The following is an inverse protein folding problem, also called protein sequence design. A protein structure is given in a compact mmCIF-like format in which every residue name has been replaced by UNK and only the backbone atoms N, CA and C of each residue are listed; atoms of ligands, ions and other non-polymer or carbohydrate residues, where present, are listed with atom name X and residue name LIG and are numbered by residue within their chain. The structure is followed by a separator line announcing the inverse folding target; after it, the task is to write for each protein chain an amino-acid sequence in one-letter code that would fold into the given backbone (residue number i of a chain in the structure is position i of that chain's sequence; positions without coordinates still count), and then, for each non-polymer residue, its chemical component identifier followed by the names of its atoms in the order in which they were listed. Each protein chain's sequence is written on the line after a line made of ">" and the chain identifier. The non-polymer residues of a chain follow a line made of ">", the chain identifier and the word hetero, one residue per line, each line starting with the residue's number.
data_IF_933749424421
#
_entry.id   IF_933749424421
#
_cell.length_a   1.000
_cell.length_b   1.000
_cell.length_c   1.000
_cell.angle_alpha   90.00
_cell.angle_beta   90.00
_cell.angle_gamma   90.00
#
_symmetry.space_group_name_H-M   'P 1'
#
loop_
_entity.id
_entity.type
_entity.pdbx_description
1 polymer ?
#
# COMPACT_ATOMS: atom_id res chain seq x y z
N UNK A 1 16.94 59.54 19.30
CA UNK A 1 16.44 58.97 18.77
C UNK A 1 17.39 57.77 17.92
N UNK A 2 16.99 56.45 17.83
CA UNK A 2 18.69 55.82 17.38
C UNK A 2 17.56 54.63 16.90
N UNK A 3 17.50 54.40 15.61
CA UNK A 3 16.95 53.35 14.54
C UNK A 3 17.73 52.15 14.92
N UNK A 4 16.94 51.29 15.21
CA UNK A 4 17.88 50.20 15.22
C UNK A 4 17.81 49.56 14.15
N UNK A 5 18.41 48.88 13.66
CA UNK A 5 18.65 48.43 12.39
C UNK A 5 19.00 46.69 12.34
N UNK A 6 17.77 46.08 12.35
CA UNK A 6 17.09 45.22 12.51
C UNK A 6 18.12 44.34 11.42
N UNK A 7 19.29 43.66 11.50
CA UNK A 7 20.18 42.63 10.65
C UNK A 7 19.15 41.94 10.73
N UNK A 8 18.85 40.66 9.16
CA UNK A 8 17.66 39.87 9.10
C UNK A 8 19.15 38.51 9.41
N UNK A 9 18.28 37.79 9.81
CA UNK A 9 19.32 36.40 10.80
C UNK A 9 19.86 35.64 9.67
N UNK A 10 21.10 35.12 9.50
CA UNK A 10 21.32 34.01 8.02
C UNK A 10 20.41 33.12 7.77
N UNK A 11 20.21 32.61 6.94
CA UNK A 11 19.11 31.81 6.41
C UNK A 11 20.15 30.18 6.55
N UNK A 12 19.86 29.79 7.96
CA UNK A 12 20.47 28.28 7.80
C UNK A 12 20.27 27.50 6.92
N UNK A 13 21.59 27.16 6.15
CA UNK A 13 21.83 26.00 5.17
C UNK A 13 21.78 25.00 5.84
N UNK A 14 20.75 23.59 5.49
CA UNK A 14 20.43 22.32 6.03
C UNK A 14 21.95 21.88 6.27
N UNK A 15 22.17 21.35 7.29
CA UNK A 15 23.05 21.09 7.73
C UNK A 15 23.37 19.34 6.88
N UNK A 16 24.46 19.32 6.74
CA UNK A 16 25.06 18.18 6.26
C UNK A 16 24.71 16.90 6.36
N UNK A 17 24.30 16.65 7.85
CA UNK A 17 23.73 15.63 8.64
C UNK A 17 22.02 15.44 8.03
N UNK A 18 21.55 16.55 8.04
CA UNK A 18 19.97 16.12 7.78
C UNK A 18 20.07 15.58 6.16
N UNK A 19 20.74 15.80 5.32
CA UNK A 19 20.98 14.93 3.56
C UNK A 19 21.29 13.61 4.42
N UNK A 20 22.63 13.60 5.11
CA UNK A 20 22.72 12.15 5.06
C UNK A 20 21.50 10.87 5.95
N UNK A 21 21.50 11.52 6.94
CA UNK A 21 20.07 11.24 8.01
C UNK A 21 18.81 10.67 6.62
N UNK A 22 18.28 11.49 6.18
CA UNK A 22 17.65 11.28 4.90
C UNK A 22 18.07 10.24 4.02
N UNK A 23 18.91 10.54 3.45
CA UNK A 23 19.77 9.30 1.99
C UNK A 23 19.62 8.02 3.59
N UNK A 24 19.87 7.59 4.23
CA UNK A 24 19.91 6.33 5.05
C UNK A 24 18.64 6.22 4.97
N UNK A 25 18.04 6.91 5.97
CA UNK A 25 16.30 6.27 5.77
C UNK A 25 15.34 5.91 4.68
N UNK A 26 16.27 6.75 3.37
CA UNK A 26 15.44 6.68 1.96
C UNK A 26 15.99 4.79 1.68
N UNK A 27 17.50 4.89 1.99
CA UNK A 27 17.84 3.33 1.50
C UNK A 27 17.21 2.11 2.51
N UNK A 28 17.19 2.48 3.70
CA UNK A 28 16.23 1.42 4.49
C UNK A 28 14.98 0.84 3.86
N UNK A 29 13.79 1.90 3.58
CA UNK A 29 12.63 1.63 2.95
C UNK A 29 12.89 1.06 1.80
N UNK A 30 13.67 1.54 1.13
CA UNK A 30 13.73 0.58 -0.22
C UNK A 30 13.82 -0.37 -0.42
N UNK A 31 15.27 -0.92 0.82
CA UNK A 31 15.29 -2.40 1.02
C UNK A 31 14.25 -3.14 2.00
N UNK A 32 13.47 -2.62 2.73
CA UNK A 32 12.42 -3.02 3.29
C UNK A 32 11.53 -3.24 2.44
N UNK A 33 11.44 -2.39 1.40
CA UNK A 33 10.05 -3.00 0.12
C UNK A 33 10.74 -4.07 -1.13
N UNK A 34 12.15 -3.65 -0.89
CA UNK A 34 12.87 -4.76 -1.95
C UNK A 34 12.87 -6.26 -1.12
N UNK A 35 12.56 -6.41 -0.25
CA UNK A 35 12.74 -7.56 0.58
C UNK A 35 11.73 -8.23 0.77
N UNK A 36 10.74 -7.37 1.04
CA UNK A 36 9.25 -7.72 0.72
C UNK A 36 8.40 -8.10 -0.81
N UNK A 37 9.01 -7.38 -1.48
CA UNK A 37 9.01 -7.46 -2.93
C UNK A 37 9.61 -8.84 -3.58
N UNK A 38 10.35 -9.29 -2.83
CA UNK A 38 10.92 -10.62 -3.08
C UNK A 38 10.51 -11.55 -2.92
N UNK A 39 9.75 -12.12 -1.67
CA UNK A 39 8.62 -12.81 -1.31
C UNK A 39 7.76 -13.16 -1.75
N UNK A 40 6.78 -11.99 -2.72
CA UNK A 40 5.87 -11.65 -3.43
C UNK A 40 5.53 -13.13 -4.19
N UNK A 41 6.17 -12.89 -5.37
CA UNK A 41 5.99 -14.40 -6.29
C UNK A 41 5.98 -15.41 -5.55
N UNK A 42 6.74 -16.03 -4.72
CA UNK A 42 7.35 -17.24 -4.18
C UNK A 42 6.54 -17.83 -2.92
N UNK A 43 5.82 -17.11 -1.98
CA UNK A 43 5.09 -17.22 -1.21
C UNK A 43 3.70 -18.48 -1.03
N UNK A 44 2.78 -17.89 -2.34
CA UNK A 44 1.96 -19.10 -2.60
C UNK A 44 2.44 -20.11 -3.19
N UNK A 45 3.52 -19.86 -4.21
CA UNK A 45 4.13 -21.46 -4.69
C UNK A 45 4.68 -22.31 -3.49
N UNK A 46 5.19 -21.86 -2.37
CA UNK A 46 5.92 -22.47 -1.29
C UNK A 46 4.55 -22.74 -0.69
N UNK A 47 3.29 -22.52 -0.33
CA UNK A 47 2.20 -22.65 -0.05
C UNK A 47 1.67 -24.47 -0.60
N UNK A 48 1.61 -24.07 -1.86
CA UNK A 48 1.12 -24.57 -3.12
C UNK A 48 1.99 -26.24 -3.01
N UNK A 49 3.39 -26.18 -2.52
CA UNK A 49 4.61 -27.42 -2.93
C UNK A 49 4.16 -27.97 -1.00
N UNK A 50 3.75 -27.18 -0.01
CA UNK A 50 3.21 -27.73 0.89
C UNK A 50 1.69 -28.48 0.99
N UNK A 51 1.14 -27.97 0.19
CA UNK A 51 -0.07 -28.71 0.22
C UNK A 51 -0.23 -29.84 -1.40
N UNK A 52 1.16 -30.46 -1.52
CA UNK A 52 1.22 -31.55 -2.72
C UNK A 52 0.23 -30.70 -4.02
N UNK A 53 0.66 -29.52 -4.57
CA UNK A 53 0.30 -29.20 -5.96
C UNK A 53 -1.67 -28.60 -5.52
N UNK A 54 -1.87 -29.05 -4.62
CA UNK A 54 -3.35 -28.36 -4.39
C UNK A 54 -3.67 -27.07 -4.45
N UNK A 55 -3.69 -26.18 -5.85
CA UNK A 55 -3.88 -24.84 -5.82
C UNK A 55 -4.97 -23.97 -4.94
N UNK A 56 -6.28 -25.40 -5.26
CA UNK A 56 -7.68 -24.69 -4.68
C UNK A 56 -7.20 -24.59 -2.96
N UNK A 57 -6.77 -25.42 -2.62
CA UNK A 57 -6.41 -25.95 -0.98
C UNK A 57 -5.56 -24.38 -0.70
N UNK A 58 -4.28 -24.55 -1.36
CA UNK A 58 -3.22 -23.62 -1.42
C UNK A 58 -3.60 -22.18 -1.49
N UNK A 59 -4.44 -21.96 -2.60
CA UNK A 59 -4.97 -20.42 -2.44
C UNK A 59 -6.03 -20.21 -0.61
N UNK A 60 -6.69 -21.01 -0.84
CA UNK A 60 -7.37 -20.88 0.40
C UNK A 60 -6.89 -20.29 1.89
N UNK A 61 -5.26 -20.93 1.95
CA UNK A 61 -4.67 -21.15 2.85
C UNK A 61 -3.51 -19.21 2.32
N UNK A 62 -3.34 -19.13 2.03
CA UNK A 62 -2.91 -17.99 1.40
C UNK A 62 -3.38 -16.68 1.50
N UNK A 63 -4.85 -16.36 1.59
CA UNK A 63 -6.04 -15.45 1.93
C UNK A 63 -5.68 -16.03 3.86
N UNK A 64 -5.75 -16.80 4.49
CA UNK A 64 -5.57 -16.55 6.01
C UNK A 64 -3.64 -16.09 6.15
N UNK A 65 -3.29 -16.65 5.52
CA UNK A 65 -2.17 -16.30 5.47
C UNK A 65 -1.90 -14.22 5.71
N UNK A 66 -2.23 -14.08 4.48
CA UNK A 66 -2.48 -12.53 4.23
C UNK A 66 -3.26 -11.37 4.92
N UNK A 67 -4.41 -12.30 5.71
CA UNK A 67 -5.48 -11.76 6.58
C UNK A 67 -4.84 -12.03 8.06
N UNK A 68 -3.68 -12.69 8.91
CA UNK A 68 -3.30 -12.81 9.63
C UNK A 68 -1.71 -11.75 9.73
N UNK A 69 -1.38 -11.39 8.67
CA UNK A 69 0.03 -10.77 8.32
C UNK A 69 -1.03 -9.73 8.17
N UNK A 70 -1.62 -9.05 7.65
CA UNK A 70 -2.25 -7.63 7.61
C UNK A 70 -2.89 -7.13 8.93
N UNK A 71 -3.64 -8.39 9.48
CA UNK A 71 -4.30 -7.60 10.92
C UNK A 71 -2.76 -7.85 12.34
N UNK A 72 -1.75 -8.54 12.13
CA UNK A 72 -0.98 -7.77 12.69
C UNK A 72 0.05 -6.80 12.30
N UNK A 73 -0.26 -6.64 10.97
CA UNK A 73 0.47 -5.12 10.72
C UNK A 73 -0.70 -3.73 11.05
N UNK A 74 -1.76 -4.42 10.80
CA UNK A 74 -3.02 -3.16 11.33
C UNK A 74 -2.61 -2.91 13.24
N UNK A 75 -2.60 -4.04 13.80
CA UNK A 75 -2.61 -3.74 15.10
C UNK A 75 -1.72 -3.47 15.86
N UNK A 76 -0.50 -3.27 15.13
CA UNK A 76 0.75 -2.85 15.45
C UNK A 76 1.38 -1.51 15.51
N UNK A 77 1.06 -1.51 14.06
CA UNK A 77 1.32 -0.06 13.30
C UNK A 77 1.40 0.94 14.05
N UNK A 78 0.23 1.06 15.76
CA UNK A 78 0.05 2.10 15.71
C UNK A 78 0.70 2.21 17.11
N UNK A 79 1.21 0.69 17.72
CA UNK A 79 1.80 0.35 18.98
C UNK A 79 3.05 0.64 18.73
N UNK A 80 3.99 0.27 17.61
CA UNK A 80 5.09 0.41 17.11
C UNK A 80 5.37 2.19 17.40
N UNK A 81 4.84 2.92 16.21
CA UNK A 81 4.84 4.07 16.28
C UNK A 81 4.61 4.74 17.73
N UNK A 82 3.71 4.48 18.56
CA UNK A 82 3.71 4.98 20.21
C UNK A 82 5.08 4.77 20.63
N UNK A 83 5.45 3.59 20.55
CA UNK A 83 6.87 2.80 21.04
C UNK A 83 8.45 3.88 20.91
N UNK A 84 8.15 3.73 18.81
CA UNK A 84 8.96 4.83 18.30
C UNK A 84 8.76 6.13 19.07
N UNK A 85 7.83 7.03 19.43
CA UNK A 85 7.87 8.52 20.21
C UNK A 85 8.68 8.10 22.03
N UNK A 86 8.26 7.20 22.39
CA UNK A 86 8.84 7.02 23.56
C UNK A 86 9.71 6.31 23.66
N UNK A 87 10.71 5.50 22.96
CA UNK A 87 12.01 5.30 23.12
C UNK A 87 13.13 5.68 21.81
N UNK A 88 12.58 6.23 21.04
CA UNK A 88 13.37 7.04 20.11
C UNK A 88 13.11 5.98 18.83
N UNK A 89 13.04 7.08 17.58
CA UNK A 89 13.00 6.17 16.21
C UNK A 89 13.51 5.39 15.68
N UNK A 90 14.64 5.59 15.96
CA UNK A 90 16.14 4.35 15.57
C UNK A 90 16.17 2.93 16.12
N UNK A 91 16.13 2.70 17.70
CA UNK A 91 15.58 1.37 17.92
C UNK A 91 14.42 1.02 17.65
N UNK A 92 13.79 1.55 17.65
CA UNK A 92 12.52 0.76 16.93
C UNK A 92 12.81 0.51 15.45
N UNK A 93 13.53 1.07 14.54
CA UNK A 93 13.57 1.13 13.08
C UNK A 93 14.29 -0.26 13.09
N UNK A 94 15.62 -0.07 13.65
CA UNK A 94 16.58 -1.09 13.89
C UNK A 94 16.09 -2.45 14.27
N UNK A 95 15.49 -2.31 15.30
CA UNK A 95 14.48 -3.90 15.95
C UNK A 95 13.55 -4.22 14.69
N UNK A 96 13.00 -3.70 14.00
CA UNK A 96 11.91 -3.93 12.88
C UNK A 96 12.48 -4.31 12.16
N UNK A 97 13.69 -4.05 11.10
CA UNK A 97 14.45 -4.17 10.22
C UNK A 97 15.25 -5.97 10.69
N UNK A 98 15.72 -5.62 12.24
CA UNK A 98 16.75 -6.85 12.34
C UNK A 98 15.68 -8.05 12.69
N UNK A 99 14.36 -7.57 13.28
CA UNK A 99 13.38 -8.76 13.64
C UNK A 99 12.91 -9.31 12.15
N UNK A 100 12.55 -8.51 10.71
CA UNK A 100 12.88 -9.14 9.72
C UNK A 100 13.19 -10.02 9.11
N UNK A 101 14.77 -9.66 9.03
CA UNK A 101 15.77 -10.50 8.94
C UNK A 101 15.53 -12.01 9.39
N UNK A 102 15.63 -11.77 10.56
CA UNK A 102 15.34 -13.31 11.74
C UNK A 102 14.01 -13.97 11.20
N UNK A 103 12.73 -13.48 10.58
CA UNK A 103 11.76 -14.09 10.44
C UNK A 103 12.04 -14.66 9.23
N UNK A 104 12.73 -13.68 8.24
CA UNK A 104 12.94 -14.41 7.23
C UNK A 104 13.84 -15.70 7.14
N UNK A 105 14.95 -15.72 8.14
CA UNK A 105 15.69 -17.18 8.49
C UNK A 105 14.65 -17.97 8.91
N UNK A 106 13.72 -17.91 9.49
CA UNK A 106 12.58 -18.41 10.36
C UNK A 106 11.94 -19.12 9.06
N UNK A 107 11.55 -18.33 8.16
CA UNK A 107 10.51 -19.06 7.39
C UNK A 107 11.44 -19.65 5.98
N UNK A 108 12.78 -19.35 5.64
CA UNK A 108 12.98 -19.92 4.82
C UNK A 108 13.53 -21.33 5.44
N UNK A 109 13.60 -21.86 6.61
CA UNK A 109 13.84 -22.99 7.73
C UNK A 109 12.65 -23.42 7.43
N UNK A 110 11.49 -23.18 7.48
CA UNK A 110 9.99 -23.84 7.71
C UNK A 110 10.32 -25.21 7.57
N UNK A 111 9.58 -26.17 7.90
CA UNK A 111 9.30 -27.57 7.81
C UNK A 111 7.97 -27.63 7.69
N UNK A 112 6.67 -26.92 7.57
CA UNK A 112 5.43 -27.10 7.78
C UNK A 112 4.87 -25.69 7.24
N UNK A 113 3.66 -25.71 6.88
CA UNK A 113 2.74 -24.58 7.33
C UNK A 113 2.06 -24.02 8.24
N UNK A 114 2.35 -24.49 9.82
CA UNK A 114 2.01 -23.91 10.55
C UNK A 114 3.40 -23.07 10.99
N UNK A 115 4.19 -23.42 10.89
CA UNK A 115 6.15 -22.44 11.19
C UNK A 115 5.97 -21.54 10.37
N UNK A 116 5.74 -21.33 9.07
CA UNK A 116 5.26 -19.97 8.10
C UNK A 116 4.18 -19.56 8.31
N UNK A 117 3.45 -20.17 9.01
CA UNK A 117 1.86 -19.26 9.20
C UNK A 117 2.63 -18.52 10.54
N UNK A 118 3.34 -19.12 11.46
CA UNK A 118 4.05 -18.13 13.08
C UNK A 118 5.08 -17.32 11.93
N UNK A 119 5.72 -17.38 11.33
CA UNK A 119 6.60 -16.22 10.43
C UNK A 119 5.79 -15.63 9.75
N UNK A 120 4.66 -15.43 9.11
CA UNK A 120 3.50 -14.68 8.88
C UNK A 120 2.64 -13.44 9.94
N UNK A 121 2.70 -14.10 11.10
CA UNK A 121 2.33 -13.16 12.44
C UNK A 121 3.68 -12.31 12.69
N UNK A 122 5.11 -13.06 13.06
CA UNK A 122 6.12 -12.08 13.03
C UNK A 122 6.48 -11.12 12.39
N UNK A 123 6.28 -11.23 10.76
CA UNK A 123 6.75 -10.04 9.79
C UNK A 123 5.80 -9.37 9.91
N UNK A 124 3.90 -9.40 9.71
CA UNK A 124 3.21 -8.58 10.16
C UNK A 124 3.35 -7.83 11.04
N UNK A 125 3.71 -8.12 12.64
CA UNK A 125 4.21 -7.24 13.72
C UNK A 125 5.60 -5.96 13.57
N UNK A 126 6.76 -6.67 12.78
CA UNK A 126 7.89 -6.36 12.83
C UNK A 126 8.33 -5.11 10.85
N UNK A 127 6.90 -5.59 10.36
CA UNK A 127 7.03 -4.69 9.45
C UNK A 127 6.18 -3.79 9.58
N UNK A 128 5.36 -3.36 10.67
CA UNK A 128 4.87 -2.62 10.83
C UNK A 128 5.82 -1.20 11.42
N UNK A 129 7.19 -0.88 11.12
CA UNK A 129 8.02 0.04 11.36
C UNK A 129 8.02 1.30 10.18
N UNK A 130 6.83 1.34 9.28
CA UNK A 130 6.82 2.43 8.54
C UNK A 130 6.37 3.65 8.38
N UNK A 131 5.04 3.69 9.77
CA UNK A 131 4.92 4.82 10.57
C UNK A 131 6.16 5.23 11.22
N UNK A 132 7.50 4.51 11.91
CA UNK A 132 8.00 5.39 12.58
C UNK A 132 9.17 5.61 11.43
N UNK A 133 9.66 4.95 10.40
CA UNK A 133 9.97 5.74 9.72
C UNK A 133 9.77 7.58 8.72
N UNK A 134 7.97 7.30 8.79
CA UNK A 134 7.95 8.33 8.03
C UNK A 134 8.07 9.66 8.92
N UNK A 135 7.65 9.45 10.36
CA UNK A 135 8.04 10.28 11.38
C UNK A 135 9.75 10.57 11.52
N UNK A 136 10.46 9.83 11.25
CA UNK A 136 11.96 10.17 11.18
C UNK A 136 12.34 11.10 10.23
N UNK A 137 11.41 11.01 8.73
CA UNK A 137 11.49 11.54 7.96
C UNK A 137 10.77 13.28 8.76
N UNK A 138 9.99 13.13 8.82
CA UNK A 138 9.30 14.92 9.33
C UNK A 138 10.55 15.59 10.43
N UNK A 139 10.99 14.27 11.42
CA UNK A 139 11.90 14.94 12.64
C UNK A 139 12.83 15.92 11.90
N UNK A 140 13.48 15.00 11.04
CA UNK A 140 15.06 15.66 9.95
C UNK A 140 14.48 16.42 9.03
N UNK A 141 13.39 16.92 8.63
CA UNK A 141 13.52 17.78 7.29
C UNK A 141 12.25 19.01 7.49
N UNK A 142 12.55 19.68 6.88
CA UNK A 142 12.10 21.34 7.51
C UNK A 142 10.95 21.14 6.55
N UNK A 143 9.50 21.47 7.25
CA UNK A 143 8.40 21.50 6.55
C UNK A 143 8.13 21.93 4.96
N UNK A 144 8.74 23.33 3.98
CA UNK A 144 8.66 23.19 3.15
C UNK A 144 9.25 22.21 1.87
N UNK A 145 10.33 21.19 2.51
CA UNK A 145 10.25 20.21 1.79
C UNK A 145 9.76 18.60 1.94
N UNK A 146 9.32 18.43 2.97
CA UNK A 146 8.28 17.21 3.63
C UNK A 146 7.64 16.21 2.11
N UNK A 147 7.15 17.85 1.66
CA UNK A 147 6.31 16.73 0.57
C UNK A 147 7.65 16.36 -0.65
N UNK A 148 8.34 16.64 -0.78
CA UNK A 148 9.41 16.19 -1.76
C UNK A 148 10.14 15.02 -1.14
N UNK A 149 10.40 15.04 0.29
CA UNK A 149 10.75 13.90 0.65
C UNK A 149 10.20 12.92 0.62
N UNK A 150 8.75 12.93 1.34
CA UNK A 150 7.61 12.03 1.09
C UNK A 150 7.46 11.62 -0.72
N UNK A 151 7.57 12.32 -1.62
CA UNK A 151 7.63 12.03 -2.73
C UNK A 151 8.79 10.65 -3.26
N UNK A 152 9.70 11.13 -2.85
CA UNK A 152 11.31 10.04 -2.89
C UNK A 152 10.74 8.69 -1.95
N UNK A 153 10.19 8.57 -0.75
CA UNK A 153 9.82 7.68 -0.12
C UNK A 153 9.07 6.55 -1.48
N UNK A 154 7.95 7.46 -1.60
CA UNK A 154 6.70 6.60 -2.53
C UNK A 154 7.95 5.96 -3.90
N UNK A 155 8.69 6.61 -4.32
CA UNK A 155 9.69 6.51 -5.30
C UNK A 155 10.28 4.63 -4.88
N UNK A 156 10.99 4.96 -3.70
CA UNK A 156 11.39 3.93 -3.01
C UNK A 156 10.52 2.50 -3.08
N UNK A 157 9.26 2.80 -2.41
CA UNK A 157 8.20 1.82 -2.54
C UNK A 157 8.16 1.56 -4.28
N UNK A 158 7.98 2.14 -5.19
CA UNK A 158 7.81 2.20 -6.40
C UNK A 158 9.07 0.81 -6.12
N UNK A 159 10.02 1.27 -6.51
CA UNK A 159 11.51 0.64 -6.58
C UNK A 159 11.53 -1.05 -6.40
N UNK A 160 11.01 -1.29 -5.19
CA UNK A 160 11.11 -1.98 -4.70
C UNK A 160 9.85 -3.22 -5.01
N UNK A 161 8.70 -2.70 -5.20
CA UNK A 161 7.70 -3.38 -5.57
C UNK A 161 8.22 -3.98 -7.67
N UNK A 162 8.80 -3.04 -8.19
CA UNK A 162 9.32 -3.24 -9.21
C UNK A 162 10.63 -4.41 -9.40
N UNK A 163 11.45 -4.31 -9.14
CA UNK A 163 12.95 -4.91 -8.33
C UNK A 163 12.50 -6.21 -7.82
N UNK A 164 12.00 -6.21 -6.67
CA UNK A 164 11.97 -7.29 -6.06
C UNK A 164 11.19 -8.55 -6.40
N UNK A 165 9.65 -8.45 -6.71
CA UNK A 165 9.30 -9.59 -7.90
C UNK A 165 10.35 -10.54 -8.96
N UNK A 166 11.31 -9.13 -9.26
CA UNK A 166 11.91 -10.28 -10.20
C UNK A 166 13.08 -10.69 -10.40
N UNK A 167 13.88 -9.86 -8.67
CA UNK A 167 14.62 -11.17 -8.36
C UNK A 167 14.09 -12.01 -7.35
N UNK A 168 12.93 -12.00 -6.53
CA UNK A 168 11.93 -13.12 -6.03
C UNK A 168 11.83 -13.96 -7.06
N UNK A 169 11.14 -13.76 -8.26
CA UNK A 169 11.20 -14.92 -9.20
C UNK A 169 12.24 -15.67 -10.38
N UNK A 170 13.35 -14.78 -10.08
CA UNK A 170 14.45 -15.48 -10.41
C UNK A 170 15.31 -16.26 -9.48
N UNK A 171 15.03 -15.64 -7.94
CA UNK A 171 15.59 -16.66 -7.12
C UNK A 171 14.53 -17.51 -6.81
N UNK A 172 13.51 -17.41 -7.06
CA UNK A 172 12.29 -18.77 -6.89
C UNK A 172 12.62 -19.82 -7.86
N UNK A 173 12.80 -19.55 -9.16
CA UNK A 173 13.15 -20.34 -10.39
C UNK A 173 13.80 -20.98 -9.81
N UNK A 174 15.19 -20.88 -9.29
CA UNK A 174 16.34 -21.97 -8.80
C UNK A 174 15.83 -22.71 -7.41
N UNK A 175 15.39 -21.91 -6.73
CA UNK A 175 14.89 -22.65 -5.00
C UNK A 175 13.96 -21.71 -4.66
N UNK A 176 12.44 -22.25 -4.23
CA UNK A 176 11.74 -21.63 -3.29
C UNK A 176 12.05 -20.87 -2.50
N UNK A 177 13.04 -21.75 -1.54
CA UNK A 177 13.61 -21.08 -0.72
C UNK A 177 14.72 -19.79 -0.23
N UNK A 178 15.52 -19.75 -2.00
CA UNK A 178 16.28 -18.62 -2.01
C UNK A 178 15.70 -17.26 -1.82
N UNK A 179 14.77 -16.95 -1.92
CA UNK A 179 14.23 -15.69 -1.82
C UNK A 179 13.91 -15.15 -0.36
N UNK A 180 13.90 -16.24 0.49
CA UNK A 180 13.92 -15.99 1.36
C UNK A 180 14.96 -15.73 2.24
N UNK A 181 16.40 -16.42 2.27
CA UNK A 181 17.34 -16.08 2.18
C UNK A 181 18.02 -14.57 1.73
N UNK A 182 17.44 -14.24 0.47
CA UNK A 182 17.75 -13.09 -0.21
C UNK A 182 17.53 -11.60 1.03
N UNK A 183 16.23 -11.98 1.10
CA UNK A 183 15.29 -11.49 2.06
C UNK A 183 15.85 -10.96 3.16
N UNK A 184 16.47 -12.01 4.26
CA UNK A 184 16.99 -11.93 5.32
C UNK A 184 18.57 -10.90 5.13
N UNK A 185 19.13 -11.67 4.24
CA UNK A 185 20.68 -10.87 3.73
C UNK A 185 20.21 -9.72 3.74
N UNK A 186 19.27 -9.18 2.84
CA UNK A 186 18.56 -7.58 2.50
C UNK A 186 18.55 -6.81 3.95
N UNK A 187 17.81 -7.68 4.83
CA UNK A 187 16.89 -7.04 6.04
C UNK A 187 18.07 -6.85 7.29
N UNK A 188 18.65 -8.03 6.83
CA UNK A 188 20.14 -8.07 8.19
C UNK A 188 21.12 -7.07 7.79
N UNK A 189 21.33 -7.07 6.36
CA UNK A 189 22.57 -5.37 6.36
C UNK A 189 21.99 -4.30 6.69
N UNK A 190 20.70 -4.57 6.52
CA UNK A 190 19.90 -2.88 6.30
C UNK A 190 20.12 -2.83 7.65
N UNK A 191 19.72 -3.48 9.00
CA UNK A 191 19.76 -3.24 10.57
C UNK A 191 20.90 -3.29 10.72
N UNK A 192 22.26 -4.15 10.53
CA UNK A 192 23.54 -3.77 10.53
C UNK A 192 24.43 -1.91 9.90
N UNK A 193 23.88 -1.91 8.81
CA UNK A 193 24.21 -0.65 8.08
C UNK A 193 23.21 0.84 9.15
N UNK A 194 21.98 0.46 9.34
CA UNK A 194 21.31 1.41 10.19
C UNK A 194 21.88 1.22 11.56
N UNK A 195 22.63 0.22 12.35
CA UNK A 195 23.21 0.35 13.24
C UNK A 195 24.60 1.45 13.37
N UNK A 196 25.26 1.43 12.46
CA UNK A 196 26.46 2.36 12.46
C UNK A 196 26.30 4.14 11.85
N UNK A 197 25.07 3.68 11.69
CA UNK A 197 24.79 4.91 10.35
C UNK A 197 23.85 5.97 10.75
N UNK A 198 22.42 5.07 11.26
CA UNK A 198 21.80 5.96 11.47
C UNK A 198 21.05 6.71 12.64
N UNK A 199 21.81 8.14 12.96
CA UNK A 199 22.13 8.67 14.06
C UNK A 199 19.78 8.70 14.50
N UNK A 200 19.66 8.98 16.17
CA UNK A 200 18.35 9.40 16.35
C UNK A 200 17.58 10.88 16.02
N UNK A 201 16.86 10.54 15.85
CA UNK A 201 16.13 12.11 15.10
C UNK A 201 14.96 12.57 16.15
N UNK A 202 14.97 11.50 17.30
CA UNK A 202 14.15 12.50 18.38
C UNK A 202 14.62 12.29 19.24
N UNK A 203 15.32 13.72 19.61
CA UNK A 203 15.72 14.21 21.33
C UNK A 203 15.34 13.59 22.73
N UNK A 204 15.37 13.48 23.42
CA UNK A 204 14.78 12.72 25.01
C UNK A 204 14.18 13.60 25.04
N UNK A 205 13.96 14.47 25.09
CA UNK A 205 13.14 15.95 25.89
C UNK A 205 11.89 15.72 24.91
N UNK A 206 12.20 15.38 23.44
CA UNK A 206 10.41 15.57 23.12
C UNK A 206 9.84 14.14 22.86
N UNK A 207 10.37 13.06 23.35
CA UNK A 207 10.13 11.92 23.95
C UNK A 207 8.67 12.12 24.44
N UNK A 208 7.68 11.07 24.05
CA UNK A 208 6.56 11.36 24.81
C UNK A 208 6.86 10.25 25.81
N UNK A 209 6.02 11.22 27.18
CA UNK A 209 5.66 10.17 28.56
C UNK A 209 4.45 9.14 28.54
N UNK A 210 3.42 9.41 27.74
CA UNK A 210 2.44 8.90 27.43
C UNK A 210 1.67 8.24 26.27
N UNK A 211 2.08 7.22 25.66
CA UNK A 211 2.31 6.34 24.24
C UNK A 211 0.82 5.65 24.04
N UNK A 212 0.21 5.62 25.09
CA UNK A 212 -0.97 4.96 24.97
C UNK A 212 -2.17 5.12 24.42
N UNK A 213 -2.50 6.28 24.81
CA UNK A 213 -3.65 7.57 24.70
C UNK A 213 -4.38 7.55 23.06
N UNK A 214 -3.23 7.39 22.22
CA UNK A 214 -3.17 7.75 20.60
C UNK A 214 -3.43 6.60 19.77
N UNK A 215 -3.66 5.60 20.24
CA UNK A 215 -3.55 4.57 19.22
C UNK A 215 -4.85 3.74 19.12
N UNK A 216 -6.00 4.43 18.34
CA UNK A 216 -7.27 4.00 17.59
C UNK A 216 -6.58 4.02 16.87
N UNK A 217 -6.78 3.33 15.72
CA UNK A 217 -6.74 3.48 14.41
C UNK A 217 -8.37 3.44 13.49
N UNK A 218 -9.21 3.13 14.36
CA UNK A 218 -11.00 3.44 14.19
C UNK A 218 -11.19 4.76 14.36
N UNK A 219 -10.60 5.28 15.73
CA UNK A 219 -11.00 6.84 16.15
C UNK A 219 -11.41 8.04 14.68
N UNK A 220 -10.68 7.66 14.07
CA UNK A 220 -10.65 9.05 12.93
C UNK A 220 -11.49 8.66 11.54
N UNK A 221 -12.25 7.59 12.02
CA UNK A 221 -13.24 7.16 11.36
C UNK A 221 -14.85 7.82 11.41
N UNK A 222 -14.68 8.55 12.55
CA UNK A 222 -15.95 9.12 12.86
C UNK A 222 -16.36 10.68 12.45
N UNK A 223 -14.85 11.56 11.80
CA UNK A 223 -14.89 12.16 11.23
C UNK A 223 -15.46 11.97 10.08
N UNK A 224 -15.73 10.19 8.87
CA UNK A 224 -16.28 10.80 7.78
C UNK A 224 -17.99 10.12 7.56
N UNK A 225 -18.77 10.57 8.95
CA UNK A 225 -19.86 10.26 9.32
C UNK A 225 -20.07 11.88 9.68
N UNK A 226 -19.27 12.73 10.17
CA UNK A 226 -19.44 13.59 10.37
C UNK A 226 -20.24 15.15 9.71
N UNK A 227 -19.57 14.79 8.31
CA UNK A 227 -19.41 15.76 7.22
C UNK A 227 -20.11 14.70 6.17
N UNK A 228 -21.02 16.06 5.45
CA UNK A 228 -22.17 15.95 4.57
C UNK A 228 -21.23 15.46 3.32
N UNK A 229 -21.73 14.26 2.26
CA UNK A 229 -20.87 14.10 1.24
C UNK A 229 -19.67 13.43 1.09
N UNK A 230 -18.63 13.41 2.60
CA UNK A 230 -17.52 12.77 2.72
C UNK A 230 -17.69 10.95 2.63
N UNK A 231 -18.88 10.44 3.20
CA UNK A 231 -19.06 9.17 3.32
C UNK A 231 -19.50 8.68 2.21
N UNK A 232 -19.82 9.51 1.37
CA UNK A 232 -19.82 8.51 -0.35
C UNK A 232 -18.62 8.67 -0.85
N UNK A 233 -18.01 9.23 -0.78
CA UNK A 233 -16.58 9.64 -1.58
C UNK A 233 -15.20 8.49 -0.53
N UNK A 234 -15.64 8.45 0.81
CA UNK A 234 -15.00 7.22 2.15
C UNK A 234 -15.59 6.04 1.74
N UNK A 235 -16.44 5.48 0.83
CA UNK A 235 -17.08 4.51 0.58
C UNK A 235 -16.41 4.28 -0.47
N UNK A 236 -16.58 4.88 -1.57
CA UNK A 236 -15.96 4.79 -3.22
C UNK A 236 -14.64 4.69 -2.62
N UNK A 237 -14.31 5.16 -1.60
CA UNK A 237 -12.27 4.80 -1.43
C UNK A 237 -12.21 3.33 -0.44
N UNK A 238 -13.23 3.30 -0.16
CA UNK A 238 -12.80 1.92 0.52
C UNK A 238 -13.23 0.93 -0.39
N UNK A 239 -14.51 0.48 -1.62
CA UNK A 239 -14.91 -0.19 -2.57
C UNK A 239 -13.00 -0.20 -3.11
N UNK A 240 -12.59 0.63 -3.58
CA UNK A 240 -11.42 0.84 -4.49
C UNK A 240 -10.39 0.34 -4.13
N UNK A 241 -10.30 0.84 -2.81
CA UNK A 241 -9.09 -0.37 -1.81
C UNK A 241 -9.34 -2.07 -1.56
N UNK A 242 -10.55 -2.33 -1.62
CA UNK A 242 -11.03 -3.72 -1.91
C UNK A 242 -10.41 -4.07 -3.00
N UNK A 243 -11.09 -3.50 -4.01
CA UNK A 243 -10.54 -4.21 -5.18
C UNK A 243 -8.73 -4.16 -6.02
N UNK A 244 -8.39 -3.08 -5.52
CA UNK A 244 -6.94 -3.07 -5.35
C UNK A 244 -6.17 -4.27 -4.79
N UNK A 245 -6.78 -4.92 -3.68
CA UNK A 245 -6.47 -6.21 -2.87
C UNK A 245 -6.60 -7.42 -3.81
N UNK A 246 -6.96 -7.67 -4.81
CA UNK A 246 -6.85 -8.37 -5.91
C UNK A 246 -5.78 -9.10 -6.72
N UNK A 247 -5.20 -8.05 -7.12
CA UNK A 247 -4.03 -8.22 -7.62
C UNK A 247 -2.88 -9.02 -7.23
N UNK A 248 -2.57 -8.33 -6.14
CA UNK A 248 -1.90 -8.97 -5.09
C UNK A 248 -2.01 -10.11 -4.34
N UNK A 249 -3.26 -10.23 -4.04
CA UNK A 249 -3.52 -11.89 -3.45
C UNK A 249 -3.80 -12.96 -4.07
N UNK A 250 -4.08 -12.71 -5.33
CA UNK A 250 -4.10 -14.23 -6.22
C UNK A 250 -3.08 -14.18 -7.49
N UNK A 251 -2.72 -12.97 -7.75
CA UNK A 251 -2.12 -13.09 -9.05
C UNK A 251 -0.97 -14.39 -9.48
N UNK A 252 -0.29 -14.59 -8.58
CA UNK A 252 0.54 -15.45 -8.48
C UNK A 252 -0.30 -16.85 -8.35
N UNK A 253 -1.23 -17.28 -8.04
CA UNK A 253 -1.77 -18.55 -8.09
C UNK A 253 -2.47 -18.62 -9.13
N UNK A 254 -3.61 -17.87 -9.73
CA UNK A 254 -3.99 -17.66 -10.99
C UNK A 254 -2.97 -17.34 -12.18
N UNK A 255 -1.78 -17.17 -12.28
CA UNK A 255 -0.78 -17.14 -13.53
C UNK A 255 -0.70 -18.49 -13.52
N UNK A 256 -0.32 -19.05 -12.24
CA UNK A 256 0.23 -20.54 -12.46
C UNK A 256 -0.57 -21.66 -12.58
N UNK A 257 -2.00 -21.30 -11.97
CA UNK A 257 -3.09 -22.25 -12.15
C UNK A 257 -3.71 -22.06 -14.09
N UNK A 258 -4.03 -21.01 -14.20
CA UNK A 258 -4.02 -20.28 -15.79
C UNK A 258 -3.26 -20.61 -16.69
N UNK A 259 -2.16 -20.71 -16.49
CA UNK A 259 -0.97 -20.25 -17.57
C UNK A 259 0.18 -21.11 -17.70
N UNK A 260 0.31 -22.15 -16.09
CA UNK A 260 1.29 -22.96 -16.13
C UNK A 260 2.48 -21.89 -15.77
N UNK A 261 2.69 -20.39 -15.66
CA UNK A 261 3.59 -19.83 -15.39
C UNK A 261 4.65 -20.14 -14.26
N UNK A 262 5.84 -19.90 -14.49
CA UNK A 262 7.13 -20.28 -14.18
C UNK A 262 7.11 -18.90 -13.22
N UNK A 263 7.78 -19.14 -11.90
CA UNK A 263 8.00 -17.40 -10.72
C UNK A 263 8.85 -16.44 -10.97
N UNK A 264 9.58 -16.95 -12.27
CA UNK A 264 10.47 -15.87 -13.60
C UNK A 264 9.70 -14.83 -14.06
N UNK A 265 8.32 -16.01 -14.49
CA UNK A 265 7.54 -14.90 -15.67
C UNK A 265 6.26 -14.38 -15.00
N UNK A 266 5.95 -15.26 -13.54
CA UNK A 266 5.19 -14.34 -12.43
C UNK A 266 5.91 -12.92 -12.09
N UNK A 267 7.06 -13.07 -11.12
CA UNK A 267 8.30 -12.05 -10.86
C UNK A 267 8.20 -10.77 -12.14
N UNK A 268 8.86 -11.54 -13.38
CA UNK A 268 8.87 -10.24 -14.73
C UNK A 268 7.10 -9.73 -14.57
N UNK A 269 6.80 -10.72 -14.71
CA UNK A 269 5.16 -9.98 -14.87
C UNK A 269 5.06 -8.72 -14.26
N UNK A 270 4.86 -9.05 -13.11
CA UNK A 270 4.97 -8.11 -11.84
C UNK A 270 5.64 -6.75 -12.01
N UNK A 271 6.85 -6.83 -12.62
CA UNK A 271 8.11 -5.58 -12.76
C UNK A 271 7.21 -4.79 -13.51
N UNK A 272 6.96 -5.53 -14.88
CA UNK A 272 5.87 -4.70 -15.63
C UNK A 272 4.58 -3.87 -15.25
N UNK A 273 3.84 -4.88 -14.38
CA UNK A 273 3.00 -3.73 -13.59
C UNK A 273 3.79 -2.46 -12.83
N UNK A 274 4.96 -2.99 -11.95
CA UNK A 274 5.47 -1.71 -11.60
C UNK A 274 5.55 -0.99 -12.14
N UNK A 275 5.97 -1.12 -13.23
CA UNK A 275 6.75 -0.18 -14.24
C UNK A 275 5.58 0.73 -14.60
N UNK A 276 4.64 0.23 -15.37
CA UNK A 276 3.43 0.85 -16.16
C UNK A 276 2.82 1.82 -15.00
N UNK A 277 2.83 1.44 -13.68
CA UNK A 277 1.96 1.73 -12.83
C UNK A 277 3.11 3.12 -12.33
N UNK A 278 3.93 2.69 -12.30
CA UNK A 278 4.84 4.37 -12.00
C UNK A 278 5.38 4.99 -12.95
N UNK A 279 4.77 4.57 -14.43
CA UNK A 279 5.06 5.59 -15.26
C UNK A 279 3.78 6.40 -15.34
N UNK A 280 2.28 5.78 -15.27
CA UNK A 280 1.28 6.58 -15.50
C UNK A 280 1.05 7.50 -14.07
N UNK A 281 1.87 7.02 -13.06
CA UNK A 281 1.57 7.83 -11.87
C UNK A 281 2.15 9.23 -11.74
N UNK A 282 3.31 8.89 -12.48
CA UNK A 282 4.72 9.54 -11.88
C UNK A 282 4.51 10.79 -13.27
N UNK A 283 3.97 10.49 -14.52
CA UNK A 283 3.97 11.21 -16.17
C UNK A 283 2.60 11.65 -16.24
N UNK A 284 1.53 10.64 -16.22
CA UNK A 284 0.21 11.30 -16.50
C UNK A 284 -1.16 12.23 -15.61
N UNK A 285 -0.62 11.43 -14.11
CA UNK A 285 -1.51 12.02 -13.22
C UNK A 285 -2.49 13.54 -13.18
N UNK A 286 -0.86 13.88 -13.13
CA UNK A 286 -0.84 15.38 -13.14
C UNK A 286 -1.43 16.19 -14.46
N UNK A 287 -0.75 16.07 -15.42
CA UNK A 287 -1.50 16.28 -16.88
C UNK A 287 -3.17 16.42 -17.07
N UNK A 288 -3.44 14.80 -16.86
CA UNK A 288 -4.73 14.49 -17.02
C UNK A 288 -5.90 14.93 -15.86
N UNK A 289 -5.05 15.33 -14.48
CA UNK A 289 -6.04 16.14 -13.60
C UNK A 289 -6.51 17.13 -14.06
N UNK A 290 -5.27 17.86 -14.46
CA UNK A 290 -5.41 19.57 -14.65
C UNK A 290 -5.90 19.67 -16.01
N UNK A 291 -5.73 18.73 -17.15
CA UNK A 291 -7.13 19.34 -18.02
C UNK A 291 -8.24 18.74 -18.16
N UNK A 292 -8.74 17.84 -17.28
CA UNK A 292 -9.89 16.88 -17.31
C UNK A 292 -10.73 16.93 -16.21
N UNK A 293 -9.92 18.21 -14.64
CA UNK A 293 -10.17 17.75 -13.51
C UNK A 293 -10.25 16.75 -12.67
N UNK A 294 -10.99 16.99 -11.41
CA UNK A 294 -10.54 15.53 -10.21
C UNK A 294 -11.34 14.45 -10.61
N UNK A 295 -12.78 15.22 -10.56
CA UNK A 295 -14.23 14.03 -11.13
C UNK A 295 -13.87 13.35 -12.75
N UNK A 296 -13.31 14.05 -13.33
CA UNK A 296 -12.63 13.24 -14.74
C UNK A 296 -11.76 12.52 -14.58
N UNK A 297 -10.87 12.70 -13.86
CA UNK A 297 -9.72 12.11 -13.13
C UNK A 297 -9.94 10.62 -12.33
N UNK A 298 -11.26 10.96 -11.31
CA UNK A 298 -12.05 9.42 -10.78
C UNK A 298 -12.47 9.14 -11.77
N UNK A 299 -13.71 9.13 -12.33
CA UNK A 299 -14.26 8.53 -13.87
C UNK A 299 -13.46 7.31 -14.56
N UNK A 300 -12.44 8.20 -15.10
CA UNK A 300 -11.89 7.77 -16.28
C UNK A 300 -10.91 6.67 -15.36
N UNK A 301 -10.19 7.10 -14.88
CA UNK A 301 -9.58 5.90 -13.73
C UNK A 301 -10.33 5.13 -13.54
N UNK A 302 -11.47 5.20 -12.26
CA UNK A 302 -12.65 3.70 -12.23
C UNK A 302 -13.30 2.87 -13.26
N UNK A 303 -13.51 3.53 -14.85
CA UNK A 303 -13.53 3.19 -15.75
C UNK A 303 -12.78 2.05 -15.97
N UNK A 304 -11.34 2.39 -16.41
CA UNK A 304 -10.30 1.89 -17.26
C UNK A 304 -9.86 0.84 -16.08
N UNK A 305 -9.97 0.86 -14.65
CA UNK A 305 -10.10 -0.27 -13.64
C UNK A 305 -10.85 -1.38 -13.70
N UNK A 306 -12.33 -0.86 -14.17
CA UNK A 306 -13.29 -2.04 -14.40
C UNK A 306 -12.64 -2.93 -15.66
N UNK A 307 -12.59 -1.87 -16.84
CA UNK A 307 -12.07 -2.72 -18.00
C UNK A 307 -10.66 -3.22 -17.91
N UNK A 308 -9.81 -3.16 -17.02
CA UNK A 308 -8.50 -4.20 -16.57
C UNK A 308 -8.75 -5.07 -15.97
N UNK A 309 -9.87 -5.34 -14.93
CA UNK A 309 -10.26 -6.26 -13.99
C UNK A 309 -10.91 -7.27 -14.75
N UNK A 310 -12.05 -6.67 -15.53
CA UNK A 310 -12.70 -7.40 -17.08
C UNK A 310 -11.86 -7.97 -17.59
N UNK A 311 -10.65 -7.37 -18.25
CA UNK A 311 -9.80 -8.08 -18.89
C UNK A 311 -8.94 -9.28 -18.54
N UNK A 312 -8.33 -9.40 -17.09
CA UNK A 312 -7.76 -10.39 -16.32
C UNK A 312 -8.84 -11.52 -16.28
N UNK A 313 -10.10 -11.52 -15.92
CA UNK A 313 -10.88 -12.23 -15.72
C UNK A 313 -11.09 -13.07 -17.06
N UNK A 314 -11.25 -12.55 -18.00
CA UNK A 314 -11.85 -12.86 -19.40
C UNK A 314 -10.13 -13.44 -19.90
N UNK A 315 -9.06 -13.19 -19.45
CA UNK A 315 -7.71 -14.00 -20.26
C UNK A 315 -7.62 -15.08 -19.91
N UNK A 316 -7.54 -15.68 -21.30
CA UNK A 316 -7.11 -17.06 -21.38
C UNK A 316 -6.25 -17.72 -21.76
N UNK A 317 -5.37 -16.69 -22.30
CA UNK A 317 -4.10 -16.50 -22.50
C UNK A 317 -3.19 -15.43 -21.79
N UNK A 318 -2.28 -15.72 -21.77
CA UNK A 318 -0.79 -15.01 -20.87
C UNK A 318 -0.50 -13.45 -21.66
N UNK A 319 -0.80 -13.81 -22.96
CA UNK A 319 -0.39 -12.40 -23.56
C UNK A 319 -1.52 -11.00 -23.14
N UNK A 320 -2.91 -11.89 -22.80
CA UNK A 320 -4.22 -10.90 -22.81
C UNK A 320 -4.13 -10.20 -21.41
N UNK A 321 -3.31 -10.70 -20.48
CA UNK A 321 -3.17 -10.34 -18.89
C UNK A 321 -2.04 -8.80 -19.29
N UNK A 322 -1.01 -9.29 -20.29
CA UNK A 322 -0.24 -7.96 -20.65
C UNK A 322 -0.85 -6.82 -21.37
N UNK A 323 -1.89 -7.42 -22.03
CA UNK A 323 -2.52 -6.65 -22.82
C UNK A 323 -3.60 -5.59 -21.61
N UNK A 324 -3.81 -5.77 -20.82
CA UNK A 324 -4.83 -5.76 -19.44
C UNK A 324 -4.31 -4.82 -18.68
N UNK A 325 -2.85 -4.58 -18.81
CA UNK A 325 -1.94 -3.98 -17.38
C UNK A 325 -2.07 -2.16 -17.95
N UNK A 326 -2.07 -1.87 -19.44
CA UNK A 326 -2.27 -0.36 -19.32
C UNK A 326 -3.05 -0.10 -18.85
N UNK A 327 -4.72 -0.20 -19.01
CA UNK A 327 -5.56 -0.46 -18.56
C UNK A 327 -5.45 0.03 -16.73
N UNK A 328 -4.72 -1.46 -16.23
CA UNK A 328 -4.73 -1.32 -14.55
C UNK A 328 -3.87 -0.13 -14.04
N UNK A 329 -2.91 0.13 -15.13
CA UNK A 329 -1.96 1.32 -14.79
C UNK A 329 -2.89 2.97 -14.59
N UNK A 330 -3.85 2.90 -15.46
CA UNK A 330 -4.32 3.78 -16.11
C UNK A 330 -5.64 4.34 -14.67
N UNK A 331 -5.80 3.14 -13.66
CA UNK A 331 -7.01 3.20 -13.02
C UNK A 331 -6.51 3.93 -11.98
N UNK A 332 -4.77 3.69 -11.49
CA UNK A 332 -4.16 4.58 -10.98
C UNK A 332 -4.29 6.38 -10.24
N UNK A 333 -4.82 6.94 -11.61
CA UNK A 333 -5.71 7.83 -11.52
C UNK A 333 -6.60 8.38 -10.80
N UNK A 334 -7.88 7.34 -10.49
CA UNK A 334 -8.87 7.29 -9.71
C UNK A 334 -8.39 7.58 -8.27
N UNK A 335 -7.14 7.47 -7.31
CA UNK A 335 -6.79 7.03 -6.42
C UNK A 335 -6.24 9.21 -6.13
N UNK A 336 -5.51 9.41 -6.21
CA UNK A 336 -4.93 11.06 -6.25
C UNK A 336 -6.73 11.98 -6.47
N UNK A 337 -7.40 11.52 -7.51
CA UNK A 337 -8.67 12.22 -7.46
C UNK A 337 -9.24 12.54 -6.60
N UNK A 338 -9.41 11.15 -6.17
CA UNK A 338 -10.63 11.00 -4.68
C UNK A 338 -10.15 11.34 -3.85
N UNK A 339 -8.75 11.46 -3.54
CA UNK A 339 -7.97 12.31 -2.67
C UNK A 339 -8.41 13.74 -2.15
N UNK A 340 -8.03 14.26 -3.78
CA UNK A 340 -8.28 15.36 -3.71
C UNK A 340 -9.50 16.19 -3.72
N UNK A 341 -10.58 15.19 -4.03
CA UNK A 341 -12.00 15.52 -4.03
C UNK A 341 -12.43 15.64 -2.11
N UNK A 342 -11.48 14.58 -1.76
CA UNK A 342 -12.03 14.46 -0.14
C UNK A 342 -11.26 15.86 0.84
N UNK A 343 -10.33 16.03 0.24
CA UNK A 343 -9.57 17.19 1.14
C UNK A 343 -9.85 18.40 0.82
N UNK A 344 -10.37 18.65 -0.53
CA UNK A 344 -11.57 20.29 -0.52
C UNK A 344 -12.88 20.16 0.11
N UNK A 345 -13.07 18.94 0.58
CA UNK A 345 -14.33 19.04 1.89
C UNK A 345 -13.83 19.09 3.34
N UNK A 346 -12.52 19.18 3.59
CA UNK A 346 -12.65 19.74 5.00
C UNK A 346 -11.83 20.14 5.24
N UNK A 347 -11.69 20.93 6.52
CA UNK A 347 -10.99 22.19 6.81
C UNK A 347 -9.74 22.22 7.23
N UNK A 348 -8.60 22.94 7.07
CA UNK A 348 -7.10 22.47 6.70
C UNK A 348 -6.77 22.19 8.18
N UNK A 349 -7.42 21.95 9.49
CA UNK A 349 -7.04 21.68 10.67
C UNK A 349 -8.14 20.55 10.90
N UNK A 350 -8.36 19.90 9.66
CA UNK A 350 -9.22 18.64 10.23
C UNK A 350 -7.99 17.36 8.97
N UNK A 351 -7.62 18.14 8.17
CA UNK A 351 -7.02 17.05 7.25
C UNK A 351 -5.82 16.03 7.66
N UNK A 352 -5.32 15.92 8.95
CA UNK A 352 -4.39 15.25 9.59
C UNK A 352 -5.55 13.96 10.17
N UNK A 353 -6.85 14.30 10.31
CA UNK A 353 -8.13 13.22 11.04
C UNK A 353 -8.66 12.30 10.14
N UNK A 354 -8.64 13.27 8.56
CA UNK A 354 -9.37 12.86 7.13
C UNK A 354 -7.88 11.77 6.85
N UNK A 355 -6.44 11.89 7.05
CA UNK A 355 -5.66 11.10 6.30
C UNK A 355 -5.38 9.88 7.18
N UNK A 356 -5.56 9.72 8.56
CA UNK A 356 -6.17 8.83 9.49
C UNK A 356 -7.41 8.22 9.05
N UNK A 357 -8.23 8.43 8.76
CA UNK A 357 -9.79 7.51 8.25
C UNK A 357 -9.33 7.33 6.74
N UNK A 358 -8.40 7.79 5.77
CA UNK A 358 -8.13 6.94 4.71
C UNK A 358 -7.02 6.03 5.14
N UNK A 359 -6.49 5.83 5.93
CA UNK A 359 -5.31 5.04 6.08
C UNK A 359 -5.88 3.86 7.06
N UNK A 360 -6.72 3.93 7.77
CA UNK A 360 -8.23 3.26 8.67
C UNK A 360 -8.52 2.59 7.61
N UNK A 361 -9.16 3.44 6.40
CA UNK A 361 -9.75 2.17 5.27
C UNK A 361 -8.85 1.00 4.86
N UNK A 362 -8.07 1.93 4.29
CA UNK A 362 -6.80 1.03 3.19
C UNK A 362 -6.18 -0.26 4.46
N UNK A 363 -6.22 0.09 5.58
CA UNK A 363 -5.58 -0.93 7.01
C UNK A 363 -6.86 -1.95 7.03
N UNK A 364 -7.60 -1.73 7.29
CA UNK A 364 -9.24 -2.38 7.39
C UNK A 364 -9.62 -3.55 5.68
N UNK A 365 -9.68 -2.54 4.80
CA UNK A 365 -9.24 -3.52 2.88
C UNK A 365 -8.08 -4.43 3.23
N UNK A 366 -6.94 -3.93 3.38
CA UNK A 366 -5.41 -4.96 3.53
C UNK A 366 -6.03 -5.59 4.42
N UNK A 367 -6.48 -6.35 5.58
CA UNK A 367 -6.61 -7.33 5.90
C UNK A 367 -8.38 -8.27 5.25
N UNK A 368 -9.23 -7.83 5.08
CA UNK A 368 -9.97 -8.59 4.36
C UNK A 368 -9.87 -9.14 3.03
N UNK A 369 -9.37 -8.10 2.69
CA UNK A 369 -8.84 -8.27 1.01
C UNK A 369 -8.78 -9.55 0.48
N UNK A 370 -7.36 -9.93 0.69
CA UNK A 370 -6.64 -11.01 1.04
C UNK A 370 -7.89 -12.05 0.60
N UNK A 371 -8.51 -12.39 1.89
CA UNK A 371 -9.56 -13.48 2.36
C UNK A 371 -10.30 -13.76 1.35
N UNK A 372 -11.04 -12.50 1.06
CA UNK A 372 -12.24 -12.86 0.34
C UNK A 372 -11.54 -12.91 -1.15
N UNK A 373 -10.66 -12.36 -1.97
CA UNK A 373 -10.21 -13.21 -2.95
C UNK A 373 -9.69 -14.36 -3.74
N UNK A 374 -8.74 -14.58 -2.57
CA UNK A 374 -8.27 -16.09 -2.17
C UNK A 374 -9.46 -17.03 -2.36
N UNK A 375 -10.57 -16.78 -0.86
CA UNK A 375 -11.59 -17.72 -1.32
C UNK A 375 -12.71 -17.76 -2.13
N UNK A 376 -12.76 -16.82 -3.22
CA UNK A 376 -13.72 -16.67 -4.38
C UNK A 376 -12.85 -17.64 -5.49
N UNK A 377 -11.39 -17.37 -5.31
CA UNK A 377 -10.58 -17.94 -6.64
C UNK A 377 -10.56 -19.57 -6.13
N UNK A 378 -10.11 -19.65 -4.81
CA UNK A 378 -10.35 -21.45 -4.33
C UNK A 378 -11.60 -22.29 -4.42
N UNK A 379 -12.88 -21.28 -4.07
CA UNK A 379 -13.95 -22.17 -4.50
C UNK A 379 -14.34 -21.78 -5.99
N UNK A 380 -14.02 -21.05 -6.74
CA UNK A 380 -14.16 -20.94 -8.06
C UNK A 380 -13.44 -22.03 -9.15
N UNK A 381 -11.92 -22.30 -8.45
CA UNK A 381 -11.27 -23.61 -9.69
C UNK A 381 -11.50 -24.92 -8.48
N UNK A 382 -12.57 -25.18 -7.18
CA UNK A 382 -12.69 -26.27 -6.88
C UNK A 382 -13.46 -27.03 -7.67
N UNK A 383 -12.73 -28.50 -7.44
CA UNK A 383 -13.55 -29.27 -8.24
C UNK A 383 -15.00 -30.06 -8.11
N UNK A 384 -15.54 -29.29 -6.61
CA UNK A 384 -17.10 -28.97 -6.44
C UNK A 384 -17.45 -27.46 -7.25
N UNK A 385 -16.65 -27.07 -7.92
CA UNK A 385 -17.62 -25.87 -8.27
C UNK A 385 -18.35 -25.98 -9.79
N UNK A 386 -19.53 -25.79 -9.55
CA UNK A 386 -21.25 -25.78 -10.57
C UNK A 386 -20.52 -25.05 -12.08
N UNK A 387 -20.16 -24.49 -11.48
CA UNK A 387 -18.89 -23.28 -13.06
C UNK A 387 -17.54 -22.80 -12.67
N UNK A 388 -16.54 -23.46 -13.59
CA UNK A 388 -15.18 -23.45 -13.37
C UNK A 388 -14.71 -22.02 -13.97
N UNK A 389 -15.11 -20.63 -13.04
CA UNK A 389 -14.13 -19.61 -13.55
C UNK A 389 -13.31 -18.88 -12.90
N UNK A 390 -12.12 -19.40 -13.26
CA UNK A 390 -10.80 -19.18 -12.37
C UNK A 390 -10.75 -17.45 -12.65
N UNK A 391 -11.02 -16.84 -13.25
CA UNK A 391 -11.59 -15.34 -13.40
C UNK A 391 -12.51 -14.63 -12.18
N UNK A 392 -13.18 -15.44 -11.22
CA UNK A 392 -14.25 -14.80 -10.42
C UNK A 392 -13.56 -13.71 -9.56
N UNK A 393 -12.81 -13.55 -9.27
CA UNK A 393 -12.40 -12.40 -8.04
C UNK A 393 -11.83 -11.29 -8.79
N UNK A 394 -11.29 -11.58 -10.35
CA UNK A 394 -11.26 -10.54 -10.95
C UNK A 394 -12.66 -9.92 -11.50
N UNK A 395 -13.39 -10.75 -11.74
CA UNK A 395 -14.71 -10.31 -12.04
C UNK A 395 -15.46 -9.63 -10.67
N UNK A 396 -15.44 -10.16 -9.76
CA UNK A 396 -15.54 -9.18 -8.24
C UNK A 396 -14.79 -7.64 -8.36
N UNK A 397 -13.67 -7.88 -8.26
CA UNK A 397 -12.84 -6.50 -8.37
C UNK A 397 -13.81 -5.41 -9.49
N UNK A 398 -13.94 -6.28 -10.71
CA UNK A 398 -14.89 -5.23 -11.83
C UNK A 398 -15.84 -5.00 -11.15
N UNK A 399 -16.86 -5.64 -10.94
CA UNK A 399 -18.05 -5.20 -9.90
C UNK A 399 -17.71 -4.02 -9.00
N UNK A 400 -17.20 -4.26 -7.91
CA UNK A 400 -16.14 -3.33 -7.13
C UNK A 400 -16.38 -1.90 -7.58
N UNK A 401 -15.78 -2.04 -8.71
CA UNK A 401 -15.35 -0.90 -9.30
C UNK A 401 -16.43 -0.10 -10.57
N UNK A 402 -17.15 -0.82 -10.53
CA UNK A 402 -18.55 -0.36 -11.35
C UNK A 402 -19.42 0.04 -10.56
N UNK A 403 -19.69 -0.25 -9.20
CA UNK A 403 -20.03 0.33 -8.48
C UNK A 403 -19.89 1.51 -7.59
N UNK A 404 -18.39 1.80 -7.65
CA UNK A 404 -17.70 2.87 -7.80
C UNK A 404 -17.93 3.98 -8.17
N UNK A 405 -18.21 3.61 -9.67
CA UNK A 405 -18.68 4.41 -10.82
C UNK A 405 -20.07 5.15 -10.39
N UNK A 406 -21.11 3.97 -10.41
CA UNK A 406 -22.59 4.18 -9.95
C UNK A 406 -22.43 5.23 -8.90
N UNK A 407 -21.85 4.81 -7.79
CA UNK A 407 -21.72 5.57 -6.85
C UNK A 407 -21.34 6.97 -7.20
N UNK A 408 -20.02 7.31 -7.84
CA UNK A 408 -19.35 8.70 -7.75
C UNK A 408 -20.79 9.50 -8.84
N UNK A 409 -21.58 9.17 -9.70
CA UNK A 409 -22.50 9.38 -10.38
C UNK A 409 -23.90 10.40 -9.59
N UNK A 410 -23.97 9.74 -8.35
CA UNK A 410 -24.89 9.83 -7.25
C UNK A 410 -24.30 10.78 -6.15
N UNK A 411 -23.16 10.75 -5.96
CA UNK A 411 -22.05 11.74 -5.69
C UNK A 411 -22.22 13.13 -6.05
N UNK A 412 -21.93 13.31 -7.44
CA UNK A 412 -22.25 14.22 -8.22
C UNK A 412 -23.14 14.84 -8.80
N UNK A 413 -23.95 14.15 -8.81
CA UNK A 413 -25.55 14.99 -9.03
C UNK A 413 -25.96 15.49 -7.73
N UNK A 414 -25.89 14.79 -6.60
CA UNK A 414 -26.04 15.49 -5.15
C UNK A 414 -25.73 16.77 -4.79
N UNK A 415 -24.18 16.97 -5.43
CA UNK A 415 -23.41 18.45 -4.99
C UNK A 415 -24.01 18.95 -6.51
N UNK A 416 -24.51 18.88 -7.49
CA UNK A 416 -25.17 19.75 -8.37
C UNK A 416 -26.22 20.21 -8.18
N UNK A 417 -27.23 19.18 -7.29
CA UNK A 417 -28.43 19.46 -6.75
C UNK A 417 -28.10 21.02 -5.51
N UNK A 418 -27.25 20.96 -4.98
CA UNK A 418 -27.15 21.64 -3.94
C UNK A 418 -26.63 23.36 -4.22
N UNK A 419 -26.28 22.86 -5.45
CA UNK A 419 -25.47 24.11 -5.72
C UNK A 419 -26.61 24.66 -6.85
N UNK A 420 -27.68 24.21 -7.02
CA UNK A 420 -28.51 24.84 -7.97
C UNK A 420 -29.75 25.42 -7.00
N UNK A 421 -29.53 24.55 -5.59
CA UNK A 421 -31.04 25.63 -4.57
C UNK A 421 -30.31 26.58 -4.26
N UNK A 422 -28.67 26.54 -3.83
CA UNK A 422 -27.88 27.85 -3.61
C UNK A 422 -27.88 29.03 -4.14
N UNK A 423 -27.64 28.49 -5.38
CA UNK A 423 -28.18 30.12 -6.77
C UNK A 423 -29.33 30.19 -6.29
N UNK A 424 -30.20 29.41 -6.54
CA UNK A 424 -31.88 29.83 -6.53
C UNK A 424 -32.09 30.78 -5.30
N UNK A 425 -31.84 30.54 -4.19
CA UNK A 425 -32.10 31.25 -2.86
C UNK A 425 -30.89 32.26 -3.16
N UNK A 426 -30.13 32.60 -3.70
CA UNK A 426 -29.33 34.01 -3.66
C UNK A 426 -29.66 34.48 -4.37
N UNK A 427 -30.93 34.36 -5.73
CA UNK A 427 -31.18 35.22 -6.83
C UNK A 427 -32.89 35.77 -6.26
N UNK A 428 -33.29 34.98 -5.53
CA UNK A 428 -34.43 35.37 -4.51
C UNK A 428 -34.46 36.64 -3.45
N UNK A 429 -33.14 36.66 -3.16
CA UNK A 429 -32.84 37.97 -1.88
C UNK A 429 -32.96 39.20 -2.86
N UNK A 430 -33.84 40.55 -2.60
CA UNK A 430 -33.65 41.73 -3.64
C UNK A 430 -32.32 42.64 -3.05
#
# INVERSE_FOLDING_TARGET
>A
MAEATTTPSPSSSPSSNGRAAFLFIFITIALDFLAFGIIAPVLPNLIIQFEAGNISRAAAITGYFGFAWATMQFLFSPILGAWSDRFGRRPIILLSCFGLGLDYIFMALAPSLGWLFVGRLISGITSSNIASAFAYVTDVTPPEKRAKQFGLLSAAFGLGFIVGPAVGGLLGHINLRLPFWGAAVLSLANAFYGYFILPESLPPERRSKSAWRMANPLGSLTLLRAHAGLGGLAFITMLNYLAQQALPSIFVLYADYRYGWSERTVGLSLAVVGISISVVSGVMVGPFVKRFGERGGLFFGLITGVLAFAGFGLASRGWMMFAAIPFLALWGISGPATQSLMTRRVEPSAQGKLQGAINSLRGVTGMIGPLIFTQVFAAAISPRASLHLPGAPYFLSALLLLLCVVLATNVARGEQAVLQTASAASSETP
#
